data_IF_859900209506
#
_entry.id   IF_859900209506
#
_cell.length_a   1.000
_cell.length_b   1.000
_cell.length_c   1.000
_cell.angle_alpha   90.00
_cell.angle_beta   90.00
_cell.angle_gamma   90.00
#
_symmetry.space_group_name_H-M   'P 1'
#
loop_
_entity.id
_entity.type
_entity.pdbx_description
1 polymer ?
#
# COMPACT_ATOMS: atom_id res chain seq x y z
N UNK A 1 -6.51 -21.41 3.27
CA UNK A 1 -7.90 -21.20 3.21
C UNK A 1 -8.06 -19.25 3.69
N UNK A 2 -8.65 -19.14 1.78
CA UNK A 2 -9.27 -17.59 1.78
C UNK A 2 -10.26 -17.25 2.31
N UNK A 3 -10.14 -16.80 3.58
CA UNK A 3 -11.53 -16.24 4.03
C UNK A 3 -11.70 -14.75 3.16
N UNK A 4 -12.91 -14.79 2.21
CA UNK A 4 -13.90 -13.85 1.26
C UNK A 4 -14.09 -12.94 2.20
N UNK A 5 -13.26 -11.70 1.61
CA UNK A 5 -13.72 -10.40 2.15
C UNK A 5 -15.40 -10.50 1.98
N UNK A 6 -16.25 -10.15 3.28
CA UNK A 6 -17.22 -9.62 2.83
C UNK A 6 -18.42 -9.23 2.01
N UNK A 7 -17.39 -8.48 1.15
CA UNK A 7 -18.01 -7.72 -0.01
C UNK A 7 -18.23 -8.01 -1.27
N UNK A 8 -17.86 -9.21 -1.60
CA UNK A 8 -18.11 -9.59 -2.90
C UNK A 8 -20.10 -9.84 -3.23
N UNK A 9 -20.45 -8.55 -3.24
CA UNK A 9 -21.96 -8.55 -4.20
C UNK A 9 -21.91 -9.12 -5.62
N UNK A 10 -22.37 -9.89 -5.57
CA UNK A 10 -22.97 -10.88 -6.60
C UNK A 10 -23.58 -10.48 -7.38
N UNK A 11 -23.60 -9.97 -8.56
CA UNK A 11 -24.16 -9.64 -9.73
C UNK A 11 -24.92 -10.36 -10.15
N UNK A 12 -26.59 -10.62 -9.60
CA UNK A 12 -27.65 -11.51 -9.93
C UNK A 12 -27.86 -11.14 -11.43
N UNK A 13 -27.47 -12.19 -12.19
CA UNK A 13 -28.04 -11.30 -14.04
C UNK A 13 -28.99 -11.34 -14.61
N UNK A 14 -29.99 -10.00 -13.47
CA UNK A 14 -31.14 -9.54 -14.00
C UNK A 14 -30.90 -8.29 -13.82
N UNK A 15 -30.04 -8.13 -15.38
CA UNK A 15 -29.78 -6.96 -15.96
C UNK A 15 -31.57 -6.31 -16.37
N UNK A 16 -31.65 -5.51 -15.97
CA UNK A 16 -33.04 -4.27 -16.35
C UNK A 16 -32.89 -3.10 -17.55
N UNK A 17 -32.63 -2.68 -18.42
CA UNK A 17 -32.95 -1.92 -19.74
C UNK A 17 -33.71 -0.93 -19.37
N UNK A 18 -33.42 0.17 -18.43
CA UNK A 18 -34.05 1.65 -18.80
C UNK A 18 -33.84 2.25 -20.57
N UNK A 19 -34.99 3.67 -20.30
CA UNK A 19 -34.69 4.29 -21.56
C UNK A 19 -33.46 5.31 -21.25
N UNK A 20 -32.65 5.42 -19.67
CA UNK A 20 -31.95 6.32 -19.51
C UNK A 20 -30.57 5.95 -18.77
N UNK A 21 -30.74 4.36 -18.87
CA UNK A 21 -29.78 3.60 -18.20
C UNK A 21 -29.90 2.19 -17.58
N UNK A 22 -29.04 1.51 -16.95
CA UNK A 22 -29.14 0.10 -16.84
C UNK A 22 -29.43 -0.05 -14.64
N UNK A 23 -30.68 -1.14 -14.60
CA UNK A 23 -30.66 -1.56 -13.02
C UNK A 23 -30.15 -2.61 -12.70
N UNK A 24 -29.74 -2.94 -11.85
CA UNK A 24 -28.75 -4.02 -11.51
C UNK A 24 -29.58 -4.27 -10.35
N UNK A 25 -29.84 -5.99 -10.45
CA UNK A 25 -30.19 -6.20 -8.87
C UNK A 25 -29.31 -6.81 -8.87
N UNK A 26 -29.17 -6.91 -6.95
CA UNK A 26 -28.14 -7.00 -5.96
C UNK A 26 -28.64 -8.21 -4.98
N UNK A 27 -28.36 -9.56 -4.27
CA UNK A 27 -28.77 -9.85 -3.52
C UNK A 27 -28.73 -9.39 -1.89
N UNK A 28 -27.91 -8.83 -1.68
CA UNK A 28 -27.49 -7.71 -0.56
C UNK A 28 -27.57 -6.04 -0.62
N UNK A 29 -27.63 -5.91 0.50
CA UNK A 29 -27.39 -4.46 0.48
C UNK A 29 -26.00 -3.95 0.37
N UNK A 30 -25.81 -3.21 -0.66
CA UNK A 30 -24.37 -2.83 -0.52
C UNK A 30 -24.34 -1.32 0.61
N UNK A 31 -23.32 -1.57 1.40
CA UNK A 31 -23.16 -1.05 2.65
C UNK A 31 -21.55 -0.18 2.22
N UNK A 32 -21.60 0.80 2.66
CA UNK A 32 -20.63 1.83 2.32
C UNK A 32 -18.93 1.12 3.26
N UNK A 33 -17.93 1.41 2.08
CA UNK A 33 -16.81 0.66 2.79
C UNK A 33 -16.19 1.07 4.04
N UNK A 34 -15.93 0.57 5.16
CA UNK A 34 -15.09 1.38 6.62
C UNK A 34 -13.95 1.68 6.37
N UNK A 35 -13.75 2.85 7.22
CA UNK A 35 -12.11 3.45 7.29
C UNK A 35 -10.95 2.52 6.85
N UNK A 36 -10.23 2.73 6.23
CA UNK A 36 -8.48 2.36 5.95
C UNK A 36 -7.96 1.34 7.18
N UNK A 37 -7.80 2.07 8.25
CA UNK A 37 -7.51 1.86 9.81
C UNK A 37 -8.94 0.37 10.59
N UNK A 38 -9.83 0.73 10.04
CA UNK A 38 -11.03 -0.04 10.44
C UNK A 38 -11.27 -1.33 9.88
N UNK A 39 -10.29 -1.65 8.68
CA UNK A 39 -10.60 -2.60 7.66
C UNK A 39 -9.36 -3.95 8.55
N UNK A 40 -8.07 -3.17 8.81
CA UNK A 40 -7.36 -3.62 9.75
C UNK A 40 -7.61 -3.92 11.06
N UNK A 41 -8.40 -3.64 11.27
CA UNK A 41 -8.88 -4.14 12.97
C UNK A 41 -9.78 -5.03 12.60
N UNK A 42 -10.71 -5.09 11.81
CA UNK A 42 -11.12 -6.37 11.44
C UNK A 42 -10.79 -7.86 10.88
N UNK A 43 -9.54 -7.57 10.73
CA UNK A 43 -8.40 -8.59 10.33
C UNK A 43 -7.17 -8.62 10.93
N UNK A 44 -7.45 -9.17 12.16
CA UNK A 44 -6.50 -9.23 13.24
C UNK A 44 -5.37 -10.45 12.97
N UNK A 45 -5.52 -11.47 12.43
CA UNK A 45 -4.96 -12.72 11.49
C UNK A 45 -4.00 -12.15 10.51
N UNK A 46 -4.22 -11.42 10.29
CA UNK A 46 -3.29 -11.04 8.98
C UNK A 46 -2.51 -9.45 9.80
N UNK A 47 -3.14 -8.92 10.29
CA UNK A 47 -2.26 -7.39 10.48
C UNK A 47 -2.20 -6.87 12.07
N UNK A 48 -2.37 -7.70 13.29
CA UNK A 48 -2.27 -7.10 14.71
C UNK A 48 -0.94 -6.90 14.72
N UNK A 49 0.35 -7.19 13.70
CA UNK A 49 0.99 -6.79 14.17
C UNK A 49 1.59 -5.05 13.89
N UNK A 50 0.88 -5.23 12.47
CA UNK A 50 1.02 -3.37 12.19
C UNK A 50 -0.43 -2.95 13.12
N UNK A 51 -1.53 -3.29 13.57
CA UNK A 51 -2.08 -2.37 14.43
C UNK A 51 -1.52 -2.43 15.71
N UNK A 52 -0.90 -3.31 16.30
CA UNK A 52 0.33 -2.89 17.67
C UNK A 52 1.26 -1.99 17.45
N UNK A 53 1.61 -1.99 15.85
CA UNK A 53 2.59 -0.73 15.67
C UNK A 53 2.09 0.91 15.37
N UNK A 54 1.00 0.55 14.52
CA UNK A 54 0.51 2.23 14.66
C UNK A 54 -0.02 2.29 15.98
N UNK A 55 -0.57 1.70 17.16
CA UNK A 55 -1.38 2.30 17.83
C UNK A 55 -0.10 2.65 19.18
N UNK A 56 0.88 1.72 19.10
CA UNK A 56 2.19 2.47 20.03
C UNK A 56 2.75 3.60 19.19
N UNK A 57 3.19 3.37 18.12
CA UNK A 57 3.63 4.89 17.49
C UNK A 57 2.79 5.95 17.88
N UNK A 58 1.54 5.98 18.18
CA UNK A 58 0.36 7.01 18.13
C UNK A 58 0.11 7.23 16.62
N UNK A 59 0.53 6.69 15.52
CA UNK A 59 0.31 7.19 14.52
C UNK A 59 -1.28 7.31 14.17
N UNK A 60 -1.85 5.70 14.62
CA UNK A 60 -3.02 5.32 14.26
C UNK A 60 -4.41 6.55 14.77
N UNK A 61 -3.96 7.45 16.09
CA UNK A 61 -4.84 8.58 16.57
C UNK A 61 -4.47 9.68 14.99
N UNK A 62 -3.38 9.55 15.00
CA UNK A 62 -2.89 10.98 13.82
C UNK A 62 -3.10 10.96 12.73
N UNK A 63 -3.56 9.74 12.20
CA UNK A 63 -4.00 9.29 10.61
C UNK A 63 -5.29 9.98 10.49
N UNK A 64 -6.47 9.17 11.59
CA UNK A 64 -7.58 9.11 11.79
C UNK A 64 -8.12 10.55 11.98
N UNK A 65 -7.03 11.71 12.82
CA UNK A 65 -7.06 12.97 13.54
C UNK A 65 -7.41 13.86 11.77
N UNK A 66 -6.12 13.53 10.98
CA UNK A 66 -5.74 14.33 9.89
C UNK A 66 -6.90 14.59 8.74
N UNK A 67 -7.14 15.15 8.39
CA UNK A 67 -8.00 15.53 7.20
C UNK A 67 -7.50 15.12 5.77
N UNK A 68 -7.94 14.50 5.20
CA UNK A 68 -7.12 13.63 4.24
C UNK A 68 -8.11 13.38 2.91
N UNK A 69 -7.97 14.20 1.87
CA UNK A 69 -9.36 13.12 0.78
C UNK A 69 -8.84 12.13 0.06
N UNK A 70 -8.94 10.79 0.03
CA UNK A 70 -7.84 9.92 -0.04
C UNK A 70 -7.00 9.40 0.38
N UNK A 71 -6.38 8.65 -0.15
CA UNK A 71 -4.66 8.15 0.27
C UNK A 71 -4.80 6.45 -0.34
N UNK A 72 -3.30 6.45 0.05
CA UNK A 72 -3.04 4.63 -0.14
C UNK A 72 -2.12 4.51 0.93
N UNK A 73 -2.78 3.43 1.55
CA UNK A 73 -2.28 2.52 2.77
C UNK A 73 -1.82 0.65 2.37
N UNK A 74 -0.17 1.04 1.82
CA UNK A 74 0.64 -0.42 1.67
C UNK A 74 0.97 -1.12 2.57
N UNK A 75 -0.35 -1.64 3.64
CA UNK A 75 -0.29 -2.55 4.79
C UNK A 75 0.30 -3.89 4.72
N UNK A 76 1.91 -3.77 5.40
CA UNK A 76 2.13 -5.11 5.84
C UNK A 76 1.99 -6.30 6.25
N UNK A 77 1.56 -7.38 5.99
CA UNK A 77 1.10 -8.78 6.68
C UNK A 77 1.81 -9.38 7.61
N UNK A 78 1.50 -10.05 8.29
CA UNK A 78 2.56 -10.48 9.97
C UNK A 78 3.06 -11.28 9.12
N UNK A 79 2.89 -11.71 7.83
CA UNK A 79 4.04 -12.63 7.20
C UNK A 79 5.38 -11.17 6.89
N UNK A 80 4.73 -10.38 6.63
CA UNK A 80 5.54 -9.34 5.95
C UNK A 80 6.30 -8.80 7.22
N UNK A 81 5.99 -8.73 8.47
CA UNK A 81 7.20 -8.55 9.15
C UNK A 81 7.72 -9.72 9.93
N UNK A 82 7.14 -10.85 9.71
CA UNK A 82 8.27 -12.10 9.90
C UNK A 82 9.17 -12.02 8.84
N UNK A 83 8.76 -11.88 8.00
CA UNK A 83 10.51 -11.56 7.22
C UNK A 83 11.83 -10.84 7.35
N UNK A 84 11.64 -9.49 7.79
CA UNK A 84 11.83 -8.91 8.79
C UNK A 84 13.32 -9.83 9.50
N UNK A 85 12.79 -10.67 10.13
CA UNK A 85 13.49 -11.61 11.37
C UNK A 85 13.06 -10.97 12.57
N UNK A 86 13.65 -12.08 13.70
CA UNK A 86 13.10 -11.62 14.64
C UNK A 86 14.34 -10.93 15.40
N UNK A 87 15.34 -10.38 15.15
CA UNK A 87 16.17 -9.26 15.79
C UNK A 87 14.91 -7.64 15.45
N UNK A 88 15.19 -7.74 14.13
CA UNK A 88 14.35 -6.42 13.71
C UNK A 88 13.78 -6.23 14.47
N UNK A 89 12.58 -6.91 14.26
CA UNK A 89 11.53 -6.98 15.34
C UNK A 89 11.50 -7.09 16.39
N UNK A 90 12.43 -7.58 17.00
CA UNK A 90 12.39 -6.92 18.79
C UNK A 90 12.77 -5.73 18.72
N UNK A 91 13.86 -5.07 18.08
CA UNK A 91 14.11 -3.75 18.20
C UNK A 91 12.98 -2.78 17.66
N UNK A 92 12.38 -3.36 16.60
CA UNK A 92 10.92 -2.24 16.18
C UNK A 92 9.92 -2.12 17.45
N UNK A 93 9.89 -3.11 18.33
CA UNK A 93 8.82 -2.96 19.18
C UNK A 93 9.86 -2.94 20.70
N UNK A 94 10.85 -2.33 20.98
CA UNK A 94 11.31 -2.37 21.95
C UNK A 94 11.26 -0.56 22.12
N UNK A 95 11.38 -0.41 23.45
CA UNK A 95 11.16 1.27 23.39
C UNK A 95 12.34 2.18 22.92
N UNK A 96 13.47 1.45 22.22
CA UNK A 96 14.55 1.82 21.89
C UNK A 96 14.33 2.12 19.67
N UNK A 97 13.29 1.28 19.44
CA UNK A 97 13.04 0.96 18.51
C UNK A 97 11.88 1.96 17.87
N UNK A 98 11.25 2.24 19.00
CA UNK A 98 9.93 3.07 18.45
C UNK A 98 9.88 4.13 17.26
N UNK A 99 10.65 5.07 17.43
CA UNK A 99 10.98 6.06 16.55
C UNK A 99 11.32 5.55 14.98
N UNK A 100 12.08 4.80 15.16
CA UNK A 100 12.19 3.73 13.99
C UNK A 100 11.33 3.08 13.65
N UNK A 101 10.07 2.56 14.09
CA UNK A 101 8.81 1.92 13.79
C UNK A 101 7.91 3.30 13.21
N UNK A 102 8.35 4.42 14.00
CA UNK A 102 7.17 5.53 13.63
C UNK A 102 7.38 5.95 12.23
N UNK A 103 8.58 5.85 12.01
CA UNK A 103 9.20 6.24 10.32
C UNK A 103 9.22 5.15 9.64
N UNK A 104 9.24 3.98 10.14
CA UNK A 104 8.57 2.92 8.69
C UNK A 104 7.40 3.04 8.51
N UNK A 105 6.74 3.05 9.86
CA UNK A 105 5.46 2.79 9.24
C UNK A 105 4.41 4.37 8.35
N UNK A 106 5.09 5.36 8.80
CA UNK A 106 4.85 7.04 8.18
C UNK A 106 5.19 6.20 6.28
N UNK A 107 6.89 5.20 6.01
CA UNK A 107 6.91 5.05 4.62
C UNK A 107 5.85 4.16 3.62
N UNK A 108 5.20 3.46 4.72
CA UNK A 108 3.60 2.96 4.59
C UNK A 108 2.60 4.04 3.82
N UNK A 109 2.58 5.03 4.31
CA UNK A 109 1.32 5.95 4.00
C UNK A 109 1.27 6.87 2.98
N UNK A 110 0.52 6.69 1.90
CA UNK A 110 0.53 7.89 0.84
C UNK A 110 -0.96 9.02 1.20
N UNK A 111 -0.80 10.00 1.61
CA UNK A 111 -1.51 10.58 1.76
C UNK A 111 -2.59 11.77 0.54
N UNK A 112 -3.51 11.78 0.40
CA UNK A 112 -3.89 12.54 -0.66
C UNK A 112 -3.80 11.77 -1.86
N UNK A 113 -3.72 10.36 -2.20
CA UNK A 113 -2.89 10.05 -3.57
C UNK A 113 -3.56 8.48 -3.19
N UNK A 114 -4.98 8.12 -4.00
CA UNK A 114 -5.27 7.51 -4.21
C UNK A 114 -5.24 6.37 -5.31
N UNK A 115 -3.97 5.27 -5.64
CA UNK A 115 -3.65 4.33 -6.15
C UNK A 115 -4.36 2.82 -6.50
N UNK A 116 -5.52 2.71 -7.33
CA UNK A 116 -6.08 1.80 -7.67
C UNK A 116 -5.06 0.80 -8.75
N UNK A 117 -5.33 -0.31 -9.13
CA UNK A 117 -4.48 -1.39 -10.02
C UNK A 117 -5.00 -1.04 -11.52
N UNK A 118 -6.44 -0.79 -11.17
CA UNK A 118 -6.77 -0.46 -12.98
C UNK A 118 -7.28 0.99 -13.21
N UNK A 119 -6.85 1.96 -12.70
CA UNK A 119 -7.00 2.99 -13.14
C UNK A 119 -5.99 4.11 -13.85
N UNK A 120 -6.13 4.54 -14.80
CA UNK A 120 -5.43 5.19 -16.14
C UNK A 120 -4.71 6.02 -15.00
N UNK A 121 -3.77 5.88 -14.86
CA UNK A 121 -2.55 7.44 -14.74
C UNK A 121 -1.66 7.64 -15.96
N UNK A 122 -2.16 9.20 -15.83
CA UNK A 122 -1.39 9.73 -17.09
C UNK A 122 -0.17 10.42 -16.21
N UNK A 123 1.17 9.31 -16.28
CA UNK A 123 2.36 9.98 -15.87
C UNK A 123 2.61 11.39 -16.54
N UNK A 124 2.94 12.32 -15.45
CA UNK A 124 3.46 13.60 -15.76
C UNK A 124 5.01 13.19 -16.06
N UNK A 125 5.40 12.21 -17.04
CA UNK A 125 6.76 12.28 -17.13
C UNK A 125 7.30 12.16 -18.80
N UNK A 126 8.10 13.04 -18.90
CA UNK A 126 8.64 13.49 -19.38
C UNK A 126 9.38 12.55 -20.69
N UNK A 127 9.54 11.52 -20.49
CA UNK A 127 9.81 10.47 -21.22
C UNK A 127 8.87 9.53 -22.01
N UNK A 128 8.39 10.01 -23.22
CA UNK A 128 7.37 9.08 -24.02
C UNK A 128 8.15 8.05 -24.46
N UNK A 129 8.03 6.76 -24.77
CA UNK A 129 7.82 5.61 -25.36
C UNK A 129 6.75 4.88 -24.93
N UNK A 130 5.68 5.64 -24.80
CA UNK A 130 4.16 5.13 -25.15
C UNK A 130 3.85 5.00 -26.82
N UNK A 131 3.73 3.72 -27.57
CA UNK A 131 3.27 3.65 -28.91
C UNK A 131 1.91 4.11 -28.48
N UNK A 132 1.29 5.15 -28.91
CA UNK A 132 0.11 5.54 -29.57
C UNK A 132 -0.69 4.41 -30.57
N UNK A 133 -0.58 3.04 -29.51
CA UNK A 133 -1.78 2.03 -30.08
C UNK A 133 -3.41 2.90 -29.87
N UNK A 134 -4.06 3.29 -30.33
CA UNK A 134 -5.76 3.48 -29.94
C UNK A 134 -5.94 2.82 -29.16
N UNK A 135 -6.55 3.05 -28.08
CA UNK A 135 -6.74 2.19 -26.63
C UNK A 135 -8.20 2.39 -26.69
N UNK A 136 -9.50 1.36 -27.37
CA UNK A 136 -10.57 1.15 -26.92
C UNK A 136 -10.53 1.29 -25.43
N UNK A 137 -11.76 2.25 -25.26
CA UNK A 137 -12.22 2.06 -24.16
C UNK A 137 -12.62 1.84 -22.95
N UNK A 138 -12.50 0.42 -23.27
CA UNK A 138 -13.41 -0.81 -22.60
C UNK A 138 -12.01 -1.57 -22.24
N UNK A 139 -11.20 -1.47 -22.46
CA UNK A 139 -10.14 -2.46 -21.95
C UNK A 139 -8.98 -1.86 -21.19
N UNK A 140 -8.59 -2.44 -19.70
CA UNK A 140 -7.43 -1.68 -18.81
C UNK A 140 -6.18 -1.92 -20.29
N UNK A 141 -5.46 -0.85 -20.11
CA UNK A 141 -4.90 -0.54 -20.71
C UNK A 141 -3.51 -1.47 -20.35
N UNK A 142 -2.97 -2.01 -21.59
CA UNK A 142 -1.83 -2.69 -21.35
C UNK A 142 -1.10 -2.67 -21.07
N UNK A 143 0.38 -2.68 -20.24
CA UNK A 143 1.64 -2.00 -20.12
C UNK A 143 2.27 -2.17 -19.23
N UNK A 144 3.30 -1.23 -19.09
CA UNK A 144 3.74 -1.07 -18.04
C UNK A 144 3.45 0.39 -17.53
N UNK A 145 3.67 0.85 -16.55
CA UNK A 145 3.50 2.22 -15.90
C UNK A 145 4.27 2.31 -14.84
N UNK A 146 4.85 3.12 -14.61
CA UNK A 146 5.53 3.86 -12.94
C UNK A 146 5.06 4.89 -12.81
N UNK A 147 5.05 5.12 -11.38
CA UNK A 147 4.66 5.75 -10.33
C UNK A 147 5.18 6.28 -9.25
N UNK A 148 5.97 7.30 -8.94
CA UNK A 148 6.15 8.02 -7.89
C UNK A 148 5.33 8.53 -6.79
N UNK A 149 4.77 8.51 -5.95
CA UNK A 149 3.80 8.51 -4.55
C UNK A 149 4.99 9.02 -3.25
N UNK A 150 4.20 10.36 -3.03
CA UNK A 150 4.66 10.90 -1.91
C UNK A 150 4.26 10.19 -0.61
N UNK A 151 5.08 9.74 0.35
CA UNK A 151 4.76 9.08 1.81
C UNK A 151 4.54 10.10 2.85
N UNK A 152 4.06 9.69 3.65
CA UNK A 152 3.82 10.48 5.11
C UNK A 152 5.82 10.40 5.64
N UNK A 153 6.34 9.87 5.03
CA UNK A 153 7.75 9.79 5.59
C UNK A 153 8.35 11.32 4.75
N UNK A 154 8.95 12.44 5.13
CA UNK A 154 9.46 13.35 4.31
C UNK A 154 10.74 13.33 3.52
N UNK A 155 10.27 13.83 2.21
CA UNK A 155 11.83 13.60 1.27
C UNK A 155 11.26 12.20 0.56
N UNK A 156 10.82 11.24 1.32
CA UNK A 156 10.46 10.29 0.29
C UNK A 156 9.32 9.65 -0.22
N UNK A 157 9.64 9.15 -1.36
CA UNK A 157 8.61 8.88 -2.55
C UNK A 157 8.46 7.34 -2.32
N UNK A 158 7.62 5.97 -2.64
CA UNK A 158 7.57 5.17 -2.84
C UNK A 158 7.50 5.30 -4.42
N UNK A 159 8.25 4.19 -5.65
CA UNK A 159 8.48 4.22 -6.87
C UNK A 159 7.66 2.67 -7.11
N UNK A 160 6.37 3.00 -7.45
CA UNK A 160 5.77 2.19 -7.80
C UNK A 160 5.47 1.57 -9.66
N UNK A 161 5.95 0.30 -9.70
CA UNK A 161 6.04 0.16 -10.92
C UNK A 161 4.42 -1.22 -11.15
N UNK A 162 3.54 -0.48 -11.66
CA UNK A 162 2.48 -1.24 -12.48
C UNK A 162 2.65 -1.99 -13.45
N UNK A 163 2.64 -3.25 -13.65
CA UNK A 163 2.83 -4.50 -14.93
C UNK A 163 1.29 -4.74 -15.37
N UNK A 164 0.41 -4.38 -16.75
CA UNK A 164 -0.47 -5.04 -16.93
C UNK A 164 -0.62 -5.47 -18.14
N UNK A 165 -0.91 -7.49 -18.31
CA UNK A 165 -0.63 -8.00 -18.77
C UNK A 165 -1.67 -9.35 -19.09
N UNK A 166 -2.94 -9.43 -20.47
CA UNK A 166 -3.50 -10.67 -20.72
C UNK A 166 -4.28 -10.72 -19.00
N UNK A 167 -5.01 -9.64 -18.58
CA UNK A 167 -5.85 -9.73 -17.40
C UNK A 167 -5.51 -9.81 -16.03
N UNK A 168 -4.05 -9.94 -16.00
CA UNK A 168 -2.87 -10.29 -15.07
C UNK A 168 -2.35 -8.47 -14.30
N UNK A 169 -2.78 -8.21 -13.11
CA UNK A 169 -1.96 -6.89 -13.08
C UNK A 169 -0.71 -6.96 -11.64
N UNK A 170 0.07 -6.89 -11.80
CA UNK A 170 1.33 -6.76 -10.76
C UNK A 170 1.65 -5.47 -10.43
N UNK A 171 1.76 -5.40 -9.59
CA UNK A 171 2.02 -4.22 -8.57
C UNK A 171 3.61 -4.29 -7.79
N UNK A 172 4.80 -3.74 -8.14
CA UNK A 172 5.91 -3.84 -7.65
C UNK A 172 6.14 -2.56 -7.35
N UNK A 173 6.82 -2.54 -5.68
CA UNK A 173 7.42 -1.19 -5.27
C UNK A 173 8.57 -1.03 -4.72
N UNK A 174 9.09 -0.38 -4.76
CA UNK A 174 10.68 -0.27 -4.99
C UNK A 174 11.71 -1.24 -5.18
N UNK A 175 10.87 -2.22 -6.55
CA UNK A 175 11.79 -3.10 -7.38
C UNK A 175 11.55 -4.31 -6.85
N UNK A 176 11.42 -4.50 -5.35
CA UNK A 176 11.69 -5.87 -4.81
C UNK A 176 10.28 -6.00 -4.05
N UNK A 177 9.68 -5.48 -3.31
CA UNK A 177 8.36 -5.44 -3.00
C UNK A 177 6.90 -5.89 -3.63
N UNK A 178 6.37 -7.08 -3.74
CA UNK A 178 4.88 -6.99 -4.55
C UNK A 178 3.45 -7.18 -3.72
N UNK A 179 2.65 -6.59 -4.14
CA UNK A 179 1.39 -6.53 -3.68
C UNK A 179 0.99 -7.76 -3.47
N UNK A 180 0.73 -8.21 -2.50
CA UNK A 180 0.13 -9.93 -2.64
C UNK A 180 -1.85 -9.42 -2.61
N UNK A 181 -2.20 -8.70 -2.23
CA UNK A 181 -3.98 -8.05 -2.11
C UNK A 181 -3.79 -6.82 -2.88
N UNK A 182 -4.38 -6.85 -3.65
CA UNK A 182 -5.19 -5.24 -4.36
C UNK A 182 -6.16 -4.53 -4.23
N UNK A 183 -6.31 -3.39 -4.20
CA UNK A 183 -7.51 -2.73 -4.28
C UNK A 183 -8.66 -3.15 -3.10
N UNK A 184 -8.02 -2.92 -2.02
CA UNK A 184 -8.63 -3.00 -0.73
C UNK A 184 -9.63 -1.97 -0.50
N UNK A 185 -10.77 -1.72 -1.23
CA UNK A 185 -11.35 -0.58 -1.11
C UNK A 185 -11.99 -0.18 0.27
N UNK A 186 -11.48 1.10 0.40
CA UNK A 186 -11.83 2.13 2.29
C UNK A 186 -12.81 3.07 1.77
N UNK A 187 -13.41 3.60 2.74
CA UNK A 187 -14.02 5.09 2.82
C UNK A 187 -13.01 6.21 2.87
N UNK A 188 -11.57 6.02 3.32
CA UNK A 188 -10.91 7.11 3.26
C UNK A 188 -9.53 6.47 2.21
N UNK A 189 -10.01 5.70 1.12
CA UNK A 189 -8.81 5.63 0.45
C UNK A 189 -8.47 3.43 -0.32
N UNK A 190 -7.65 3.65 -0.42
CA UNK A 190 -7.29 2.18 -1.13
C UNK A 190 -6.27 1.82 0.47
N UNK A 191 -6.38 0.02 0.24
CA UNK A 191 -5.22 -0.47 0.72
C UNK A 191 -4.86 -1.56 0.65
N UNK A 192 -3.66 -1.52 0.28
CA UNK A 192 -2.67 -2.64 -0.81
C UNK A 192 -2.08 -3.63 0.34
N UNK A 193 -2.12 -5.00 0.53
CA UNK A 193 -1.51 -5.83 1.35
C UNK A 193 0.11 -5.87 0.72
N UNK A 194 0.92 -5.94 1.05
CA UNK A 194 2.35 -5.98 0.51
C UNK A 194 2.97 -7.12 1.22
N UNK A 195 3.49 -8.26 0.65
CA UNK A 195 4.20 -9.28 0.95
C UNK A 195 5.58 -9.14 1.89
N UNK A 196 6.31 -7.85 1.72
CA UNK A 196 7.14 -7.15 2.80
C UNK A 196 7.27 -6.01 3.40
N UNK A 197 7.77 -5.79 4.23
CA UNK A 197 7.71 -4.62 4.95
C UNK A 197 8.62 -2.78 4.31
N UNK A 198 8.19 -2.47 3.55
CA UNK A 198 9.39 -1.25 2.78
C UNK A 198 9.91 -0.59 3.51
N UNK A 199 11.11 -0.88 2.97
CA UNK A 199 12.49 0.28 4.00
C UNK A 199 12.83 1.03 2.81
N UNK A 200 12.87 2.40 3.31
CA UNK A 200 14.06 3.64 2.23
C UNK A 200 15.19 2.49 1.65
N UNK A 201 15.36 3.08 0.39
CA UNK A 201 15.85 2.57 -0.53
C UNK A 201 17.87 3.32 0.48
N UNK A 202 18.77 2.98 0.62
CA UNK A 202 19.71 3.18 0.57
C UNK A 202 20.48 4.30 0.22
N UNK A 203 20.95 5.41 1.11
CA UNK A 203 21.32 7.10 0.59
C UNK A 203 22.44 6.92 -0.13
N UNK A 204 23.26 7.03 -1.30
CA UNK A 204 24.12 6.78 -2.21
C UNK A 204 25.18 7.15 -0.72
N UNK A 205 26.30 6.73 -0.90
CA UNK A 205 27.49 5.97 -0.79
C UNK A 205 27.82 5.46 0.86
N UNK A 206 26.15 4.59 1.09
CA UNK A 206 26.54 3.43 1.81
C UNK A 206 26.90 2.21 1.57
N UNK A 207 28.00 1.35 2.11
CA UNK A 207 28.46 0.61 1.64
C UNK A 207 27.64 -0.98 1.57
N UNK A 208 27.84 -1.52 0.41
CA UNK A 208 26.91 -3.15 0.23
C UNK A 208 27.39 -3.54 1.45
N UNK A 209 26.51 -3.95 2.86
CA UNK A 209 26.54 -5.44 3.37
C UNK A 209 25.94 -6.63 2.26
N UNK A 210 27.32 -7.09 2.00
CA UNK A 210 26.91 -8.52 1.17
C UNK A 210 25.63 -9.06 0.79
N UNK A 211 25.40 -9.85 0.02
CA UNK A 211 23.92 -10.69 -0.30
C UNK A 211 23.94 -11.14 1.09
N UNK A 212 22.69 -10.98 1.96
CA UNK A 212 22.13 -11.57 2.98
C UNK A 212 21.21 -10.75 3.55
N UNK A 213 20.39 -11.19 4.73
CA UNK A 213 19.33 -10.64 5.42
C UNK A 213 20.09 -9.32 5.90
N UNK A 214 18.83 -8.80 5.62
CA UNK A 214 18.86 -7.31 5.77
C UNK A 214 19.57 -6.95 7.62
N UNK A 215 20.67 -6.64 7.64
CA UNK A 215 21.41 -6.85 9.78
C UNK A 215 20.79 -5.51 10.20
N UNK A 216 20.60 -5.60 11.29
CA UNK A 216 19.93 -4.28 12.20
C UNK A 216 20.87 -3.18 11.89
N UNK A 217 21.98 -3.09 11.81
CA UNK A 217 22.86 -1.69 11.79
C UNK A 217 22.34 -1.40 10.40
N UNK A 218 22.29 -2.10 9.37
CA UNK A 218 22.14 -1.19 8.04
C UNK A 218 20.70 -0.73 7.73
N UNK A 219 19.52 -1.55 8.59
CA UNK A 219 18.33 -1.09 8.95
C UNK A 219 18.35 -0.13 9.86
N UNK A 220 18.92 0.53 11.03
CA UNK A 220 18.82 1.81 11.88
C UNK A 220 19.28 2.60 10.56
N UNK A 221 20.50 2.64 9.66
CA UNK A 221 21.01 3.30 9.49
C UNK A 221 20.34 4.04 8.07
N UNK A 222 19.41 2.91 7.51
CA UNK A 222 18.52 3.84 6.47
C UNK A 222 17.57 4.06 7.27
N UNK A 223 17.08 4.21 8.34
CA UNK A 223 16.01 4.96 9.17
C UNK A 223 16.41 6.52 9.66
N UNK A 224 17.39 6.42 9.83
CA UNK A 224 18.35 7.52 10.84
C UNK A 224 18.14 8.61 10.35
N UNK A 225 18.37 9.19 8.74
CA UNK A 225 18.00 10.31 8.08
C UNK A 225 16.24 11.28 8.40
N UNK A 226 15.74 10.27 8.96
CA UNK A 226 14.05 10.60 8.64
C UNK A 226 13.20 10.28 10.13
N UNK A 227 14.42 10.22 11.03
CA UNK A 227 14.00 10.23 12.58
C UNK A 227 13.58 11.39 13.23
N UNK A 228 13.98 12.75 12.04
CA UNK A 228 14.32 14.17 12.88
C UNK A 228 14.51 14.77 14.19
N UNK A 229 14.70 15.87 14.18
CA UNK A 229 14.91 16.33 15.45
C UNK A 229 14.00 16.13 16.83
N UNK A 230 13.61 15.38 16.71
CA UNK A 230 12.47 15.31 18.26
C UNK A 230 13.45 14.27 19.13
N UNK A 231 14.75 15.20 19.95
CA UNK A 231 15.61 15.03 21.00
C UNK A 231 14.92 15.67 22.35
#
# INVERSE_FOLDING_TARGET
>A
MFVPLPFLITNTNNLQFGSNGVIHGVDSIILPPPEALTILSLLPTEFSTLQLGLEKTGLFKAIKASPHEGGTLFAPSNLAFKKLGPRINAFLFSKYGEKYLKALLKYHVVANQTLYSDAFYRAKSTSAHCHDDEVDEKDIPKGYFHVDLPTLLDEKSLSIDVARYGGYINIKINGFSSVAVQDGIAKDGVVHVVSSVLVPPKTPGMLDAGEGEMGLEEFKERLIPFMGDEL
#
